data_IF_533062742859
#
_entry.id   IF_533062742859
#
_cell.length_a   1.000
_cell.length_b   1.000
_cell.length_c   1.000
_cell.angle_alpha   90.00
_cell.angle_beta   90.00
_cell.angle_gamma   90.00
#
_symmetry.space_group_name_H-M   'P 1'
#
loop_
_entity.id
_entity.type
_entity.pdbx_description
1 polymer ?
#
# COMPACT_ATOMS: atom_id res chain seq x y z
N UNK A 1 11.40 17.58 -6.95
CA UNK A 1 12.41 17.91 -5.63
C UNK A 1 11.95 18.53 -4.84
N UNK A 2 10.91 19.69 -5.29
CA UNK A 2 10.72 20.67 -4.52
C UNK A 2 9.62 20.44 -2.89
N UNK A 3 9.08 19.39 -3.16
CA UNK A 3 7.92 18.44 -2.18
C UNK A 3 9.17 17.61 -1.10
N UNK A 4 10.11 17.11 -1.18
CA UNK A 4 11.06 16.37 -0.62
C UNK A 4 11.50 17.02 0.68
N UNK A 5 12.08 18.87 0.29
CA UNK A 5 12.64 19.56 1.48
C UNK A 5 11.53 19.67 3.21
N UNK A 6 10.52 19.89 2.40
CA UNK A 6 9.72 20.33 3.87
C UNK A 6 10.20 18.56 5.05
N UNK A 7 10.22 17.45 4.08
CA UNK A 7 10.30 16.38 5.03
C UNK A 7 11.23 15.86 5.22
N UNK A 8 12.09 16.30 4.54
CA UNK A 8 13.66 16.22 4.76
C UNK A 8 13.89 16.90 5.74
N UNK A 9 13.61 18.49 6.15
CA UNK A 9 14.27 19.30 7.45
C UNK A 9 13.64 18.81 8.75
N UNK A 10 12.28 17.78 8.17
CA UNK A 10 11.24 17.72 9.33
C UNK A 10 11.94 16.65 9.93
N UNK A 11 12.82 15.36 9.13
CA UNK A 11 13.55 14.32 9.41
C UNK A 11 14.73 14.42 10.13
N UNK A 12 15.66 15.47 9.75
CA UNK A 12 16.70 16.60 10.23
C UNK A 12 16.53 16.97 11.64
N UNK A 13 14.94 17.62 12.11
CA UNK A 13 15.26 18.00 12.97
C UNK A 13 14.48 16.61 13.93
N UNK A 14 14.06 15.29 13.98
CA UNK A 14 13.70 14.49 14.21
C UNK A 14 14.94 13.67 14.84
N UNK A 15 15.83 13.59 13.65
CA UNK A 15 17.05 12.99 14.07
C UNK A 15 18.45 13.62 15.06
N UNK A 16 17.77 14.96 15.26
CA UNK A 16 18.87 15.82 16.36
C UNK A 16 18.09 15.75 17.51
N UNK A 17 16.90 14.89 17.95
CA UNK A 17 16.85 13.88 19.00
C UNK A 17 16.67 12.77 19.48
N UNK A 18 17.10 12.32 18.57
CA UNK A 18 16.27 10.49 18.28
C UNK A 18 17.93 10.11 18.00
N UNK A 19 19.03 10.78 17.47
CA UNK A 19 20.03 10.32 17.02
C UNK A 19 20.36 8.85 16.00
N UNK A 20 18.89 8.36 15.65
CA UNK A 20 19.32 7.34 14.90
C UNK A 20 17.98 7.41 13.53
N UNK A 21 18.70 7.77 12.17
CA UNK A 21 17.86 7.50 10.97
C UNK A 21 16.44 6.87 11.33
N UNK A 22 16.87 5.59 11.55
CA UNK A 22 15.82 4.16 11.14
C UNK A 22 14.29 4.86 12.18
N UNK A 23 14.77 5.06 13.70
CA UNK A 23 13.79 5.84 14.41
C UNK A 23 13.18 6.70 14.05
N UNK A 24 13.48 8.14 13.47
CA UNK A 24 13.22 9.42 12.67
C UNK A 24 12.27 8.81 11.76
N UNK A 25 12.52 7.89 10.57
CA UNK A 25 11.25 7.54 9.76
C UNK A 25 10.50 7.14 10.24
N UNK A 26 10.65 5.64 11.53
CA UNK A 26 9.48 5.40 12.19
C UNK A 26 8.58 6.42 12.20
N UNK A 27 8.96 7.68 13.19
CA UNK A 27 8.36 8.72 14.12
C UNK A 27 7.41 9.59 12.80
N UNK A 28 8.65 9.94 11.53
CA UNK A 28 7.84 10.59 10.47
C UNK A 28 6.37 9.90 9.72
N UNK A 29 6.52 8.54 9.74
CA UNK A 29 5.66 7.21 9.09
C UNK A 29 4.46 7.73 10.43
N UNK A 30 4.76 7.94 11.13
CA UNK A 30 3.44 7.72 12.57
C UNK A 30 2.49 9.29 12.15
N UNK A 31 3.53 10.65 12.19
CA UNK A 31 3.15 12.04 12.03
C UNK A 31 2.06 12.03 10.72
N UNK A 32 2.66 11.47 9.77
CA UNK A 32 2.17 11.19 8.62
C UNK A 32 0.49 10.16 8.66
N UNK A 33 0.98 9.75 9.34
CA UNK A 33 -0.42 8.41 9.00
C UNK A 33 -1.56 9.46 10.18
N UNK A 34 -0.93 9.74 10.75
CA UNK A 34 -1.82 10.81 12.16
C UNK A 34 -2.54 11.91 11.37
N UNK A 35 -1.97 12.75 10.49
CA UNK A 35 -2.69 13.58 9.79
C UNK A 35 -3.24 13.43 8.44
N UNK A 36 -2.77 12.13 7.67
CA UNK A 36 -3.97 11.34 7.26
C UNK A 36 -4.53 10.43 7.94
N UNK A 37 -5.47 10.56 8.93
CA UNK A 37 -5.89 9.86 9.85
C UNK A 37 -7.65 10.24 9.48
N UNK A 38 -8.23 11.71 8.93
CA UNK A 38 -9.94 11.65 8.82
C UNK A 38 -10.26 11.21 7.31
N UNK A 39 -8.79 10.68 6.48
CA UNK A 39 -8.84 10.50 5.21
C UNK A 39 -8.91 8.80 5.36
N UNK A 40 -7.97 8.43 5.88
CA UNK A 40 -8.29 6.59 6.63
C UNK A 40 -9.09 6.50 7.18
N UNK A 41 -10.32 7.13 7.96
CA UNK A 41 -11.59 6.88 8.38
C UNK A 41 -12.71 6.89 7.60
N UNK A 42 -12.44 8.38 6.50
CA UNK A 42 -13.25 8.04 5.00
C UNK A 42 -13.32 6.95 4.43
N UNK A 43 -12.06 5.86 4.41
CA UNK A 43 -11.83 4.59 3.51
C UNK A 43 -12.16 3.69 4.31
N UNK A 44 -12.88 3.84 5.67
CA UNK A 44 -12.89 2.59 6.52
C UNK A 44 -14.45 2.49 6.34
N UNK A 45 -14.73 3.97 6.58
CA UNK A 45 -16.35 3.71 6.47
C UNK A 45 -17.06 3.03 5.11
N UNK A 46 -16.21 3.79 3.81
CA UNK A 46 -16.49 3.45 2.33
C UNK A 46 -16.42 2.16 2.31
N UNK A 47 -15.12 1.47 3.11
CA UNK A 47 -15.36 -0.63 2.86
C UNK A 47 -16.49 -1.20 4.02
N UNK A 48 -16.95 -0.47 5.12
CA UNK A 48 -17.69 -0.97 5.52
C UNK A 48 -19.62 -1.13 5.09
N UNK A 49 -19.22 0.19 4.38
CA UNK A 49 -20.59 0.18 3.51
C UNK A 49 -20.67 -0.63 2.15
N UNK A 50 -19.77 -0.84 1.75
CA UNK A 50 -19.08 -2.26 0.18
C UNK A 50 -20.01 -3.48 1.22
N UNK A 51 -19.43 -3.65 2.31
CA UNK A 51 -19.60 -5.43 2.75
C UNK A 51 -20.80 -5.35 3.01
N UNK A 52 -21.79 -4.36 3.25
CA UNK A 52 -23.40 -4.07 3.36
C UNK A 52 -24.26 -4.52 2.20
N UNK A 53 -23.01 -4.36 0.83
CA UNK A 53 -23.92 -4.15 -0.64
C UNK A 53 -23.57 -5.72 -1.27
N UNK A 54 -22.37 -6.70 -0.61
CA UNK A 54 -22.15 -7.90 -0.65
C UNK A 54 -23.02 -9.11 -1.18
N UNK A 55 -24.07 -9.19 -0.50
CA UNK A 55 -25.50 -10.29 -0.10
C UNK A 55 -26.13 -9.01 -1.19
N UNK A 56 -26.44 -8.21 -1.74
CA UNK A 56 -27.46 -7.84 -2.60
C UNK A 56 -26.91 -7.97 -4.30
N UNK A 57 -25.07 -7.92 -4.49
CA UNK A 57 -24.66 -8.13 -5.41
C UNK A 57 -24.70 -9.68 -5.43
N UNK A 58 -24.30 -10.31 -4.81
CA UNK A 58 -24.27 -11.67 -4.92
C UNK A 58 -25.89 -12.40 -5.32
N UNK A 59 -26.93 -12.01 -4.82
CA UNK A 59 -28.33 -12.10 -5.27
C UNK A 59 -28.29 -11.48 -6.85
N UNK A 60 -27.69 -10.56 -6.71
CA UNK A 60 -28.41 -9.69 -8.36
C UNK A 60 -27.28 -10.66 -9.37
N UNK A 61 -25.98 -11.15 -8.60
CA UNK A 61 -25.61 -11.99 -9.66
C UNK A 61 -25.97 -13.56 -9.90
N UNK A 62 -27.16 -13.83 -8.61
CA UNK A 62 -27.61 -15.12 -8.79
C UNK A 62 -29.00 -15.02 -10.25
N UNK A 63 -29.91 -13.64 -10.21
CA UNK A 63 -31.04 -13.55 -10.85
C UNK A 63 -30.74 -12.89 -12.24
N UNK A 64 -29.45 -12.80 -12.51
CA UNK A 64 -28.63 -12.29 -14.16
C UNK A 64 -27.95 -12.85 -14.79
N UNK A 65 -27.16 -14.38 -13.66
CA UNK A 65 -26.85 -15.35 -14.63
C UNK A 65 -26.01 -14.97 -15.25
N UNK A 66 -25.18 -14.65 -16.72
CA UNK A 66 -24.46 -14.90 -17.18
C UNK A 66 -23.88 -13.70 -18.29
N UNK A 67 -25.09 -13.05 -18.23
CA UNK A 67 -25.47 -12.12 -18.96
C UNK A 67 -24.66 -10.22 -18.28
N UNK A 68 -23.05 -10.53 -18.22
CA UNK A 68 -21.84 -9.96 -17.89
C UNK A 68 -22.40 -8.60 -18.20
N UNK A 69 -22.94 -7.56 -19.55
CA UNK A 69 -23.29 -6.40 -19.73
C UNK A 69 -24.16 -5.96 -19.00
N UNK A 70 -25.28 -6.38 -18.82
CA UNK A 70 -26.78 -6.62 -17.48
C UNK A 70 -26.03 -6.06 -16.17
N UNK A 71 -25.29 -7.43 -15.67
CA UNK A 71 -24.75 -7.27 -14.67
C UNK A 71 -23.65 -6.37 -14.36
N UNK A 72 -22.92 -5.67 -15.06
CA UNK A 72 -22.34 -4.44 -15.11
C UNK A 72 -22.99 -3.21 -14.81
N UNK A 73 -24.15 -2.89 -15.68
CA UNK A 73 -25.13 -1.51 -15.63
C UNK A 73 -26.04 -1.97 -14.29
N UNK A 74 -26.69 -2.54 -13.76
CA UNK A 74 -27.02 -3.33 -12.09
C UNK A 74 -26.72 -2.80 -11.35
N UNK A 75 -25.24 -3.32 -11.23
CA UNK A 75 -23.81 -3.27 -10.50
C UNK A 75 -23.57 -2.05 -9.69
N UNK A 76 -23.67 -0.93 -11.12
CA UNK A 76 -23.67 0.48 -11.29
C UNK A 76 -24.45 1.04 -10.83
N UNK A 77 -25.67 0.86 -11.14
CA UNK A 77 -27.13 1.56 -10.75
C UNK A 77 -27.16 1.81 -9.66
N UNK A 78 -27.13 0.03 -8.76
CA UNK A 78 -27.00 -0.04 -7.49
C UNK A 78 -25.64 0.71 -6.32
N UNK A 79 -24.41 0.68 -6.58
CA UNK A 79 -23.61 1.83 -6.37
C UNK A 79 -24.01 2.89 -6.23
N UNK A 80 -24.75 3.79 -7.04
CA UNK A 80 -24.92 5.02 -7.43
C UNK A 80 -26.49 5.02 -6.54
N UNK A 81 -27.32 4.78 -6.20
CA UNK A 81 -28.18 4.41 -5.69
C UNK A 81 -28.05 4.59 -3.98
N UNK A 82 -27.03 3.78 -3.73
CA UNK A 82 -26.76 3.99 -1.92
C UNK A 82 -25.55 4.42 -1.79
N UNK A 83 -24.78 5.32 -2.76
CA UNK A 83 -23.68 6.40 -2.99
C UNK A 83 -22.82 5.55 -1.91
N UNK A 84 -22.37 4.79 -2.65
CA UNK A 84 -21.21 3.85 -2.60
C UNK A 84 -19.97 4.18 -3.59
N UNK A 85 -18.82 4.54 -2.89
CA UNK A 85 -18.05 4.49 -3.88
C UNK A 85 -16.47 3.25 -4.48
N UNK A 86 -16.78 2.67 -5.48
CA UNK A 86 -15.93 1.21 -5.50
C UNK A 86 -14.52 2.11 -5.22
N UNK A 87 -14.01 3.06 -6.07
CA UNK A 87 -12.29 2.90 -5.59
C UNK A 87 -12.37 3.60 -4.07
N UNK A 88 -12.74 3.49 -3.35
CA UNK A 88 -12.47 3.48 -1.71
C UNK A 88 -11.45 2.83 -1.55
N UNK A 89 -11.70 1.02 -1.94
CA UNK A 89 -10.64 0.18 -1.83
C UNK A 89 -9.14 0.49 -2.20
N UNK A 90 -9.20 1.29 -3.59
CA UNK A 90 -8.13 1.25 -4.28
C UNK A 90 -7.04 2.69 -3.77
N UNK A 91 -8.09 3.79 -2.94
CA UNK A 91 -7.26 5.15 -2.39
C UNK A 91 -6.37 4.38 -1.25
N UNK A 92 -5.84 3.28 -0.58
CA UNK A 92 -4.65 3.03 0.19
C UNK A 92 -3.43 3.08 -0.64
N UNK A 93 -3.73 2.42 -1.53
CA UNK A 93 -2.78 1.98 -2.67
C UNK A 93 -2.69 3.12 -3.31
N UNK A 94 -3.05 4.01 -3.67
CA UNK A 94 -3.13 5.47 -4.06
C UNK A 94 -2.05 6.64 -3.19
N UNK A 95 -2.50 6.39 -1.80
CA UNK A 95 -2.15 7.22 -1.47
C UNK A 95 -0.83 6.76 -0.49
N UNK A 96 -0.37 5.86 -0.19
CA UNK A 96 1.02 5.16 -0.13
C UNK A 96 1.97 5.14 -1.84
N UNK A 97 1.78 5.20 -2.43
CA UNK A 97 2.54 5.24 -3.55
C UNK A 97 3.03 6.38 -3.82
N UNK A 98 2.52 7.70 -3.80
CA UNK A 98 3.54 8.93 -3.56
C UNK A 98 4.67 9.11 -2.62
N UNK A 99 3.98 8.55 -0.84
CA UNK A 99 4.44 8.42 0.32
C UNK A 99 5.82 7.63 -0.04
N UNK A 100 5.71 6.26 -1.08
CA UNK A 100 6.78 5.56 -0.26
C UNK A 100 8.41 5.83 -1.60
N UNK A 101 7.41 6.54 -2.13
CA UNK A 101 8.55 7.46 -3.54
C UNK A 101 9.42 8.30 -3.07
N UNK A 102 8.49 9.08 -2.77
CA UNK A 102 9.44 10.11 -1.83
C UNK A 102 10.56 9.79 -0.72
N UNK A 103 10.00 8.53 0.36
CA UNK A 103 10.75 8.34 1.48
C UNK A 103 12.16 7.43 0.45
N UNK A 104 11.80 6.74 -0.59
CA UNK A 104 12.71 6.17 -1.63
C UNK A 104 14.03 7.27 -2.20
N UNK A 105 13.48 7.77 -2.57
CA UNK A 105 14.24 9.38 -3.68
C UNK A 105 14.95 9.95 -2.15
N UNK A 106 14.26 10.56 -1.46
CA UNK A 106 14.72 10.84 0.01
C UNK A 106 16.36 10.19 0.59
N UNK A 107 15.74 8.87 0.82
CA UNK A 107 17.09 7.67 0.65
C UNK A 107 18.27 8.04 0.00
N UNK A 108 17.91 7.49 -1.18
CA UNK A 108 18.79 7.57 -2.32
C UNK A 108 19.51 8.89 -2.72
N UNK A 109 18.51 10.04 -2.35
CA UNK A 109 19.35 11.20 -2.50
C UNK A 109 19.98 12.25 -1.62
N UNK A 110 20.36 11.36 -0.31
CA UNK A 110 20.61 12.10 1.26
C UNK A 110 21.92 11.65 1.54
N UNK A 111 22.99 12.28 0.78
CA UNK A 111 24.71 11.60 1.40
C UNK A 111 24.76 11.33 3.16
N UNK A 112 23.99 12.15 4.06
CA UNK A 112 23.80 11.73 5.48
C UNK A 112 23.36 10.43 5.77
N UNK A 113 22.42 9.59 4.96
CA UNK A 113 21.86 8.71 4.97
C UNK A 113 22.42 7.50 4.51
N UNK A 114 23.31 7.69 3.72
CA UNK A 114 24.41 6.62 3.13
C UNK A 114 25.08 6.11 4.33
N UNK A 115 25.26 5.21 4.54
CA UNK A 115 25.21 4.16 5.33
C UNK A 115 25.09 4.16 7.22
N UNK A 116 23.86 4.82 7.16
CA UNK A 116 23.19 4.93 8.42
C UNK A 116 22.78 3.73 8.89
N UNK A 117 23.04 3.62 10.11
CA UNK A 117 22.46 2.01 10.78
C UNK A 117 21.25 2.20 11.30
N UNK A 118 20.32 1.50 11.56
CA UNK A 118 18.84 1.18 12.18
C UNK A 118 18.68 0.76 12.90
N UNK A 119 19.04 -0.81 13.23
CA UNK A 119 19.13 -1.64 14.30
C UNK A 119 18.89 -2.97 13.86
N UNK A 120 19.69 -3.94 15.05
CA UNK A 120 19.58 -5.19 14.61
C UNK A 120 20.89 -5.83 14.42
N UNK A 121 20.23 -6.20 12.62
CA UNK A 121 21.75 -6.51 11.34
C UNK A 121 21.24 -5.52 10.46
N UNK A 122 21.14 -4.32 10.55
CA UNK A 122 20.76 -3.57 9.21
C UNK A 122 21.61 -2.38 9.54
N UNK A 123 22.74 -2.20 9.02
CA UNK A 123 24.09 -1.94 9.18
C UNK A 123 24.23 -0.46 8.04
N UNK A 124 23.33 -0.82 6.81
CA UNK A 124 22.88 0.39 5.78
C UNK A 124 21.65 0.63 5.50
N UNK A 125 21.54 1.67 5.74
CA UNK A 125 19.30 1.95 5.13
C UNK A 125 19.34 1.94 3.86
N UNK A 126 20.30 2.15 3.19
CA UNK A 126 20.60 2.43 1.59
C UNK A 126 20.89 1.01 0.45
N UNK A 127 21.38 0.10 1.48
CA UNK A 127 21.45 -1.22 0.62
C UNK A 127 20.65 -2.29 0.75
N UNK A 128 20.49 -3.04 -0.53
CA UNK A 128 19.94 -4.34 0.29
C UNK A 128 19.73 -4.86 1.40
N UNK A 129 18.71 -5.29 2.25
CA UNK A 129 19.13 -6.95 2.97
C UNK A 129 20.05 -8.08 2.73
N UNK A 130 20.83 -8.22 3.19
CA UNK A 130 21.46 -9.30 2.80
C UNK A 130 20.80 -10.42 3.21
N UNK A 131 19.93 -10.18 4.35
CA UNK A 131 19.39 -11.62 4.70
C UNK A 131 18.07 -11.76 4.34
N UNK A 132 17.33 -10.83 3.26
CA UNK A 132 16.14 -10.89 2.98
C UNK A 132 15.08 -11.19 4.27
N UNK A 133 14.99 -10.82 5.39
CA UNK A 133 14.19 -10.74 6.51
C UNK A 133 13.02 -10.23 6.49
N UNK A 134 13.63 -8.46 6.23
CA UNK A 134 12.58 -7.58 6.28
C UNK A 134 11.60 -7.66 4.73
N UNK A 135 11.76 -8.13 3.51
CA UNK A 135 10.83 -8.60 2.35
C UNK A 135 9.55 -9.73 3.23
N UNK A 136 10.47 -11.07 3.42
CA UNK A 136 9.88 -12.04 4.19
C UNK A 136 8.65 -11.62 5.50
N UNK A 137 9.14 -11.07 6.63
CA UNK A 137 8.28 -9.79 7.64
C UNK A 137 7.33 -9.22 6.70
N UNK A 138 7.27 -8.45 5.70
CA UNK A 138 6.82 -8.06 5.24
C UNK A 138 5.07 -8.43 4.42
N UNK A 139 5.57 -9.63 3.83
CA UNK A 139 4.84 -10.97 3.21
C UNK A 139 4.36 -11.03 4.12
N UNK A 140 4.82 -11.63 5.16
CA UNK A 140 3.78 -11.93 6.83
C UNK A 140 2.76 -11.46 6.82
N UNK A 141 3.47 -10.41 7.26
CA UNK A 141 2.10 -9.20 7.78
C UNK A 141 1.02 -8.90 6.78
N UNK A 142 2.00 -9.01 5.64
CA UNK A 142 0.23 -8.46 4.72
C UNK A 142 -0.43 -9.70 4.97
N UNK A 143 -0.03 -10.92 4.51
CA UNK A 143 -0.90 -12.44 5.00
C UNK A 143 -1.95 -12.09 6.08
N UNK A 144 -0.99 -11.63 7.15
CA UNK A 144 -1.81 -11.31 8.11
C UNK A 144 -3.05 -10.51 8.51
N UNK A 145 -2.73 -9.46 7.84
CA UNK A 145 -3.71 -8.41 7.40
C UNK A 145 -4.39 -8.61 6.49
N UNK A 146 -4.61 -9.58 5.35
CA UNK A 146 -5.36 -9.98 4.53
C UNK A 146 -6.05 -11.08 5.12
N UNK A 147 -5.79 -11.82 6.05
CA UNK A 147 -6.80 -12.76 6.87
C UNK A 147 -7.53 -12.03 7.83
N UNK A 148 -7.16 -10.59 8.33
CA UNK A 148 -8.03 -9.88 9.18
C UNK A 148 -8.74 -9.10 8.75
N UNK A 149 -7.90 -8.19 7.38
CA UNK A 149 -8.82 -7.40 6.55
C UNK A 149 -10.38 -8.49 5.55
N UNK A 150 -11.58 -8.10 6.18
CA UNK A 150 -12.29 -8.62 4.72
C UNK A 150 -12.68 -8.28 3.54
N UNK A 151 -11.88 -9.07 2.70
CA UNK A 151 -12.04 -8.99 1.35
C UNK A 151 -13.35 -8.39 0.19
N UNK A 152 -13.47 -7.06 -0.13
CA UNK A 152 -14.48 -6.87 -0.79
C UNK A 152 -14.59 -7.74 -1.66
N UNK A 153 -14.31 -8.22 -2.18
CA UNK A 153 -14.52 -8.75 -3.79
C UNK A 153 -15.38 -9.74 -4.02
N UNK A 154 -16.48 -9.71 -4.76
CA UNK A 154 -17.30 -9.64 -4.91
C UNK A 154 -17.86 -11.53 -5.45
N UNK A 155 -16.67 -11.49 -6.28
CA UNK A 155 -16.26 -12.70 -7.46
C UNK A 155 -15.02 -13.73 -6.86
N UNK A 156 -15.30 -15.36 -6.53
CA UNK A 156 -14.80 -16.00 -6.04
C UNK A 156 -13.54 -16.34 -6.76
N UNK A 157 -13.40 -16.24 -8.24
CA UNK A 157 -12.07 -16.14 -9.11
C UNK A 157 -11.33 -15.33 -8.25
N UNK A 158 -11.94 -13.59 -8.23
CA UNK A 158 -11.19 -12.51 -7.96
C UNK A 158 -10.64 -12.59 -6.59
N UNK A 159 -11.54 -13.25 -5.62
CA UNK A 159 -10.70 -13.63 -4.19
C UNK A 159 -10.01 -14.79 -4.69
N UNK A 160 -9.51 -15.75 -4.85
CA UNK A 160 -8.64 -16.66 -5.11
C UNK A 160 -7.12 -15.91 -5.61
N UNK A 161 -7.31 -14.96 -6.80
CA UNK A 161 -6.23 -14.33 -6.88
C UNK A 161 -5.67 -13.67 -5.79
N UNK A 162 -6.37 -12.78 -5.14
CA UNK A 162 -6.55 -11.22 -4.02
C UNK A 162 -5.66 -12.36 -2.84
N UNK A 163 -5.73 -13.91 -2.55
CA UNK A 163 -5.37 -14.72 -1.56
C UNK A 163 -4.19 -15.22 -2.01
N UNK A 164 -3.63 -15.26 -3.15
CA UNK A 164 -2.43 -15.67 -3.76
C UNK A 164 -1.18 -14.50 -4.49
N UNK A 165 -2.20 -13.52 -4.04
CA UNK A 165 -1.32 -12.11 -4.55
C UNK A 165 0.10 -12.17 -3.53
N UNK A 166 -0.16 -11.46 -2.30
CA UNK A 166 1.06 -11.66 -1.48
C UNK A 166 2.25 -12.12 -1.55
N UNK A 167 1.64 -13.94 -2.01
CA UNK A 167 2.97 -14.80 -1.76
C UNK A 167 3.53 -14.62 -2.90
N UNK A 168 2.40 -14.23 -4.17
CA UNK A 168 3.41 -14.24 -5.52
C UNK A 168 4.75 -12.85 -5.37
N UNK A 169 3.53 -12.03 -4.71
CA UNK A 169 4.32 -10.57 -4.05
C UNK A 169 5.97 -10.73 -3.54
N UNK A 170 5.34 -11.60 -2.75
CA UNK A 170 6.60 -11.96 -1.48
C UNK A 170 8.02 -12.57 -2.50
N UNK A 171 7.51 -13.58 -3.32
CA UNK A 171 8.44 -14.31 -4.48
C UNK A 171 8.97 -13.18 -5.53
N UNK A 172 8.70 -12.63 -5.80
CA UNK A 172 8.30 -11.42 -6.63
C UNK A 172 9.71 -10.76 -6.27
N UNK A 173 9.43 -9.75 -4.51
CA UNK A 173 10.15 -9.30 -4.08
C UNK A 173 11.50 -10.08 -4.12
N UNK A 174 11.52 -11.30 -3.67
CA UNK A 174 12.44 -12.29 -3.04
C UNK A 174 13.24 -12.50 -4.03
N UNK A 175 12.73 -13.03 -5.63
CA UNK A 175 13.32 -13.57 -6.52
C UNK A 175 13.70 -12.67 -7.77
N UNK A 176 12.99 -11.83 -7.97
CA UNK A 176 12.95 -10.86 -8.83
C UNK A 176 14.59 -9.15 -8.26
N UNK A 177 15.46 -9.33 -8.75
CA UNK A 177 16.08 -7.72 -9.17
C UNK A 177 15.11 -6.93 -9.61
N UNK A 178 14.99 -6.29 -9.01
CA UNK A 178 13.76 -5.06 -8.83
C UNK A 178 13.37 -5.02 -10.71
N UNK A 179 12.44 -5.63 -10.81
CA UNK A 179 11.08 -5.22 -11.48
C UNK A 179 11.37 -3.67 -12.06
N UNK A 180 11.91 -2.89 -10.86
CA UNK A 180 11.64 -1.71 -11.23
C UNK A 180 12.55 -0.97 -11.81
N UNK A 181 13.94 -1.96 -12.01
CA UNK A 181 14.79 -1.41 -12.90
C UNK A 181 14.61 -1.36 -14.38
N UNK A 182 13.60 -2.18 -14.87
CA UNK A 182 13.38 -2.53 -16.29
C UNK A 182 11.76 -1.51 -16.89
N UNK A 183 11.15 -0.59 -15.63
CA UNK A 183 10.58 0.20 -16.02
C UNK A 183 10.80 1.58 -16.28
N UNK A 184 12.04 1.91 -15.37
CA UNK A 184 12.89 3.21 -14.88
C UNK A 184 13.85 3.48 -16.19
N UNK A 185 14.19 2.67 -17.48
CA UNK A 185 14.99 2.93 -18.49
C UNK A 185 14.90 3.52 -19.63
N UNK A 186 13.33 3.52 -19.71
CA UNK A 186 12.88 4.13 -20.57
C UNK A 186 11.62 5.51 -20.52
N UNK A 187 11.57 6.62 -19.68
CA UNK A 187 11.00 7.29 -19.39
C UNK A 187 11.72 8.19 -18.82
N UNK A 188 13.18 9.27 -19.39
CA UNK A 188 12.94 10.50 -19.30
C UNK A 188 11.52 11.28 -19.26
N UNK A 189 11.14 11.61 -18.48
CA UNK A 189 10.27 12.39 -18.23
C UNK A 189 9.87 12.97 -17.30
#
# INVERSE_FOLDING_TARGET
MVHLQPLFKLLKFLHSFIGNWGFSIIVITFIVRGIMYPLTKAQYTSMAKMRMLQPKLQAMRERIGDDKQRMSQEMMALYKAEKVNPLGGCLPLLIQMPIFLALYYMLMGSVELRHAPFALWIHDLSAQDPYYILPILMGVTMFFIQKMSPTTVTDPMQQKIMTFMPVIFTVFFCGSRPVWCCTTSSATW
#
